data_IF_561440391041
#
_entry.id   IF_561440391041
#
_cell.length_a   1.000
_cell.length_b   1.000
_cell.length_c   1.000
_cell.angle_alpha   90.00
_cell.angle_beta   90.00
_cell.angle_gamma   90.00
#
_symmetry.space_group_name_H-M   'P 1'
#
loop_
_entity.id
_entity.type
_entity.pdbx_description
1 polymer ?
#
# COMPACT_ATOMS: atom_id res chain seq x y z
N UNK A 1 22.72 -1.10 32.52
CA UNK A 1 22.02 -1.63 31.75
C UNK A 1 21.40 -1.40 30.54
N UNK A 2 22.04 -0.65 29.27
CA UNK A 2 21.07 0.18 28.37
C UNK A 2 20.15 -0.73 28.02
N UNK A 3 18.92 -0.63 27.96
CA UNK A 3 17.81 -1.34 27.09
C UNK A 3 18.10 -0.60 25.87
N UNK A 4 18.17 -1.84 24.96
CA UNK A 4 18.38 -1.31 23.39
C UNK A 4 16.74 -1.25 23.29
N UNK A 5 16.39 0.08 22.45
CA UNK A 5 14.75 0.15 21.72
C UNK A 5 14.68 -0.88 20.44
N UNK A 6 13.64 -1.67 20.72
CA UNK A 6 13.46 -2.84 19.50
C UNK A 6 12.16 -2.41 19.14
N UNK A 7 11.87 -2.77 17.88
CA UNK A 7 10.40 -2.91 17.38
C UNK A 7 10.29 -4.28 16.62
N UNK A 8 8.95 -4.54 16.78
CA UNK A 8 8.63 -6.19 15.51
C UNK A 8 7.56 -5.96 14.77
N UNK A 9 7.43 -6.44 13.90
CA UNK A 9 6.58 -6.44 13.20
C UNK A 9 6.47 -8.41 12.58
N UNK A 10 5.54 -8.67 12.18
CA UNK A 10 4.99 -9.87 12.14
C UNK A 10 4.42 -10.87 11.08
N UNK A 11 4.47 -11.67 9.87
CA UNK A 11 4.01 -12.44 8.49
C UNK A 11 3.04 -13.56 9.63
N UNK A 12 2.75 -14.38 9.04
CA UNK A 12 2.18 -15.84 9.31
C UNK A 12 3.76 -16.85 9.46
N UNK A 13 4.41 -16.16 8.60
CA UNK A 13 5.64 -17.55 8.57
C UNK A 13 7.06 -16.57 8.77
N UNK A 14 6.45 -15.05 9.12
CA UNK A 14 8.34 -14.65 9.11
C UNK A 14 7.91 -13.56 10.03
N UNK A 15 9.27 -13.19 11.05
CA UNK A 15 9.04 -12.17 12.01
C UNK A 15 10.34 -11.13 11.52
N UNK A 16 10.07 -10.11 11.80
CA UNK A 16 10.99 -9.06 11.24
C UNK A 16 11.33 -8.36 12.80
N UNK A 17 12.73 -8.64 13.14
CA UNK A 17 13.14 -7.37 14.96
C UNK A 17 13.76 -6.23 13.99
N UNK A 18 13.70 -4.91 14.53
CA UNK A 18 14.16 -3.75 14.05
C UNK A 18 14.93 -3.69 15.47
N UNK A 19 16.27 -4.14 15.57
CA UNK A 19 16.72 -3.11 16.93
C UNK A 19 17.66 -1.74 16.36
N UNK A 20 17.41 -0.68 17.40
CA UNK A 20 17.70 0.45 17.13
C UNK A 20 18.90 0.46 17.71
N UNK A 21 20.16 0.39 16.89
CA UNK A 21 21.29 0.48 17.24
C UNK A 21 22.35 1.33 16.17
N UNK A 22 22.63 3.08 16.56
CA UNK A 22 22.59 4.03 16.29
C UNK A 22 24.39 3.55 15.73
N UNK A 23 24.92 3.35 14.49
CA UNK A 23 26.34 3.07 14.30
C UNK A 23 26.66 2.11 14.76
N UNK A 24 26.35 1.12 14.47
CA UNK A 24 26.83 -0.52 14.82
C UNK A 24 27.34 -1.03 13.90
N UNK A 25 28.79 -1.55 14.32
CA UNK A 25 29.77 -1.88 13.21
C UNK A 25 29.07 -3.43 13.04
N UNK A 26 28.98 -4.02 11.92
CA UNK A 26 29.24 -5.55 11.77
C UNK A 26 29.72 -6.51 12.33
N UNK A 27 31.55 -6.17 12.50
CA UNK A 27 32.46 -7.05 13.38
C UNK A 27 32.32 -7.28 14.41
N UNK A 28 31.12 -5.90 15.35
CA UNK A 28 31.18 -6.21 16.74
C UNK A 28 29.69 -6.56 17.22
N UNK A 29 28.98 -6.78 15.90
CA UNK A 29 27.76 -7.56 16.64
C UNK A 29 27.84 -8.85 16.42
N UNK A 30 27.59 -9.33 17.87
CA UNK A 30 27.17 -10.36 17.74
C UNK A 30 25.97 -11.07 17.88
N UNK A 31 25.37 -12.06 17.01
CA UNK A 31 23.65 -12.77 16.97
C UNK A 31 23.96 -14.27 17.10
N UNK A 32 22.84 -14.76 18.33
CA UNK A 32 22.77 -16.14 18.38
C UNK A 32 21.49 -16.15 18.00
N UNK A 33 21.15 -16.92 16.98
CA UNK A 33 19.45 -17.80 17.26
C UNK A 33 19.75 -18.98 17.76
N UNK A 34 18.62 -19.34 18.59
CA UNK A 34 18.12 -20.76 19.40
C UNK A 34 17.16 -20.72 18.82
N UNK A 35 16.63 -22.19 18.89
CA UNK A 35 15.34 -22.53 18.47
C UNK A 35 14.11 -21.97 19.50
N UNK A 36 14.30 -21.39 20.64
CA UNK A 36 13.15 -20.71 21.21
C UNK A 36 13.77 -19.21 22.12
N UNK A 37 14.96 -18.44 21.68
CA UNK A 37 15.81 -17.79 22.32
C UNK A 37 16.85 -16.86 20.96
N UNK A 38 16.57 -15.57 21.21
CA UNK A 38 17.42 -15.02 20.63
C UNK A 38 18.32 -13.78 21.07
N UNK A 39 19.89 -13.38 21.20
CA UNK A 39 20.36 -12.95 21.99
C UNK A 39 20.97 -12.19 20.71
N UNK A 40 21.39 -10.59 20.91
CA UNK A 40 22.05 -9.45 20.57
C UNK A 40 23.17 -9.25 21.34
N UNK A 41 24.18 -8.99 20.73
CA UNK A 41 25.52 -8.61 21.78
C UNK A 41 26.13 -7.47 20.69
N UNK A 42 26.74 -6.19 21.18
CA UNK A 42 26.96 -5.21 20.58
C UNK A 42 28.03 -4.59 21.56
N UNK A 43 28.93 -4.57 21.67
CA UNK A 43 29.58 -4.01 22.95
C UNK A 43 29.13 -3.91 24.35
N UNK A 44 28.77 -2.60 24.59
CA UNK A 44 28.44 -2.33 25.87
C UNK A 44 26.66 -2.88 26.10
N UNK A 45 25.74 -2.66 24.51
CA UNK A 45 24.77 -3.18 24.58
C UNK A 45 24.03 -4.54 24.47
N UNK A 46 23.15 -4.98 25.15
CA UNK A 46 22.81 -5.87 24.63
C UNK A 46 21.66 -6.74 25.06
N UNK A 47 20.64 -7.28 23.93
CA UNK A 47 19.39 -7.73 24.04
C UNK A 47 19.05 -9.31 23.84
N UNK A 48 18.21 -9.35 25.39
CA UNK A 48 18.66 -11.02 25.52
C UNK A 48 17.01 -11.11 25.38
N UNK A 49 16.16 -11.89 24.04
CA UNK A 49 14.81 -12.21 24.08
C UNK A 49 14.38 -14.21 24.70
N UNK A 50 14.61 -14.39 25.99
CA UNK A 50 13.95 -15.44 26.20
C UNK A 50 12.57 -15.55 27.05
N UNK A 51 12.06 -16.55 26.91
CA UNK A 51 11.55 -17.38 25.92
C UNK A 51 10.77 -16.23 25.36
N UNK A 52 11.05 -17.09 23.88
CA UNK A 52 10.25 -16.67 22.20
C UNK A 52 9.03 -17.53 22.78
N UNK A 53 8.27 -16.60 22.00
CA UNK A 53 6.51 -17.43 22.17
C UNK A 53 6.00 -18.36 21.27
N UNK A 54 6.97 -19.01 19.77
CA UNK A 54 7.06 -20.28 19.35
C UNK A 54 9.09 -20.44 18.82
N UNK A 55 8.61 -21.66 17.93
CA UNK A 55 10.02 -21.72 17.50
C UNK A 55 10.31 -21.13 16.53
N UNK A 56 12.05 -21.31 16.34
CA UNK A 56 12.48 -20.20 15.08
C UNK A 56 13.28 -21.38 14.33
N UNK A 57 13.43 -21.39 12.86
CA UNK A 57 14.08 -22.08 12.25
C UNK A 57 15.41 -21.15 12.06
N UNK A 58 16.98 -21.86 12.75
CA UNK A 58 17.97 -20.84 12.76
C UNK A 58 18.63 -20.81 11.64
N UNK A 59 18.12 -21.61 10.56
CA UNK A 59 19.03 -21.63 9.14
C UNK A 59 18.54 -21.32 8.08
N UNK A 60 17.49 -21.01 8.55
CA UNK A 60 16.38 -19.53 7.66
C UNK A 60 16.30 -18.59 8.04
N UNK A 61 16.63 -18.19 9.44
CA UNK A 61 16.82 -16.74 9.94
C UNK A 61 18.20 -16.04 9.01
N UNK A 62 17.83 -14.44 9.34
CA UNK A 62 19.08 -13.86 8.33
C UNK A 62 18.67 -11.88 9.32
N UNK A 63 19.70 -11.72 9.01
CA UNK A 63 20.30 -10.17 9.38
C UNK A 63 20.42 -8.99 8.84
N UNK A 64 20.30 -7.88 9.26
CA UNK A 64 21.18 -7.13 8.08
C UNK A 64 21.31 -5.88 8.91
N UNK A 65 22.68 -5.57 8.79
CA UNK A 65 23.24 -4.81 10.32
C UNK A 65 22.88 -3.13 9.40
N UNK A 66 22.66 -1.67 9.63
CA UNK A 66 22.34 -1.27 8.92
C UNK A 66 23.01 0.21 10.08
N UNK A 67 23.27 1.06 9.57
CA UNK A 67 23.62 2.83 10.36
C UNK A 67 22.83 3.07 11.40
N UNK A 68 21.75 3.38 11.04
CA UNK A 68 20.60 3.09 12.46
C UNK A 68 19.89 2.37 13.01
N UNK A 69 19.79 1.03 12.82
CA UNK A 69 19.02 0.30 13.31
C UNK A 69 19.52 -1.45 12.62
N UNK A 70 19.41 -2.52 13.22
CA UNK A 70 19.73 -3.48 12.85
C UNK A 70 18.53 -4.42 12.72
N UNK A 71 18.32 -4.65 11.49
CA UNK A 71 17.09 -5.81 11.41
C UNK A 71 16.99 -7.58 11.08
N UNK A 72 16.49 -7.49 11.95
CA UNK A 72 16.65 -9.15 12.40
C UNK A 72 15.48 -10.27 11.93
N UNK A 73 15.52 -10.98 10.90
CA UNK A 73 14.71 -11.91 10.20
C UNK A 73 14.19 -13.20 11.03
N UNK A 74 13.50 -13.49 11.54
CA UNK A 74 13.19 -14.67 11.90
C UNK A 74 12.50 -15.65 11.46
N UNK A 75 12.65 -17.07 10.62
CA UNK A 75 11.62 -18.27 10.19
C UNK A 75 11.40 -18.46 11.00
N UNK A 76 9.38 -18.37 11.16
CA UNK A 76 8.69 -19.49 12.19
C UNK A 76 8.90 -20.50 11.67
N UNK A 77 8.97 -21.61 12.57
CA UNK A 77 9.01 -23.12 12.58
C UNK A 77 7.03 -23.62 12.17
N UNK A 78 5.97 -22.84 13.19
CA UNK A 78 4.71 -22.75 13.38
C UNK A 78 4.36 -21.74 12.59
N UNK A 79 3.50 -21.48 11.30
CA UNK A 79 2.52 -20.82 10.97
C UNK A 79 1.95 -20.25 11.92
N UNK A 80 1.96 -19.13 12.24
CA UNK A 80 0.93 -18.16 13.35
C UNK A 80 1.72 -17.02 13.95
N UNK A 81 0.60 -15.80 14.28
CA UNK A 81 0.76 -14.52 14.58
C UNK A 81 1.19 -15.10 16.54
N UNK A 82 2.42 -14.62 16.57
CA UNK A 82 2.81 -14.28 18.29
C UNK A 82 1.98 -12.93 19.51
N UNK A 83 1.95 -11.74 18.42
CA UNK A 83 1.09 -11.10 19.04
C UNK A 83 2.18 -10.26 20.39
N UNK A 84 3.10 -10.79 20.42
CA UNK A 84 4.24 -10.72 21.46
C UNK A 84 5.29 -11.28 21.25
N UNK A 85 6.75 -10.48 21.18
CA UNK A 85 8.26 -11.87 20.71
C UNK A 85 8.39 -12.73 22.16
N UNK A 86 7.93 -11.89 23.53
CA UNK A 86 8.45 -13.24 24.72
C UNK A 86 7.04 -13.55 25.04
N UNK A 87 6.63 -14.13 25.59
CA UNK A 87 5.80 -15.43 25.98
C UNK A 87 6.41 -16.36 27.23
N UNK A 88 5.30 -16.42 27.97
CA UNK A 88 5.31 -17.35 29.44
C UNK A 88 5.79 -18.71 29.34
N UNK A 89 6.35 -19.40 30.08
CA UNK A 89 6.59 -20.81 29.75
C UNK A 89 5.19 -21.09 30.83
N UNK A 90 4.70 -22.61 29.81
CA UNK A 90 5.05 -23.66 29.47
C UNK A 90 4.43 -23.47 27.76
N UNK A 91 5.56 -24.30 26.88
CA UNK A 91 4.94 -24.68 25.67
C UNK A 91 3.83 -25.43 25.31
N UNK A 92 2.91 -24.32 24.47
CA UNK A 92 1.19 -25.24 24.21
C UNK A 92 1.51 -26.16 23.33
N UNK A 93 2.24 -26.25 22.75
CA UNK A 93 3.39 -27.72 22.06
C UNK A 93 3.42 -29.03 22.45
N UNK A 94 3.89 -28.97 23.79
CA UNK A 94 4.88 -30.18 24.73
C UNK A 94 3.48 -31.41 24.53
N UNK A 95 2.40 -30.39 23.98
CA UNK A 95 0.87 -31.59 24.01
C UNK A 95 0.06 -31.92 22.45
N UNK A 96 1.35 -31.56 21.59
CA UNK A 96 0.71 -31.76 20.06
C UNK A 96 1.51 -33.39 20.06
N UNK A 97 1.42 -34.84 20.04
CA UNK A 97 1.73 -35.72 19.03
C UNK A 97 1.74 -35.34 17.52
N UNK A 98 3.50 -35.32 17.20
CA UNK A 98 4.01 -35.08 16.38
C UNK A 98 3.08 -36.30 15.26
N UNK A 99 2.01 -35.61 14.65
CA UNK A 99 1.52 -36.35 13.30
C UNK A 99 2.38 -36.50 11.78
N UNK A 100 3.32 -37.30 11.78
CA UNK A 100 3.94 -37.15 10.48
C UNK A 100 2.63 -37.65 9.58
N UNK A 101 2.21 -36.91 9.29
CA UNK A 101 2.05 -37.32 7.78
C UNK A 101 1.74 -36.73 6.52
N UNK A 102 2.40 -36.49 5.22
CA UNK A 102 2.64 -35.63 4.18
C UNK A 102 1.01 -34.78 4.37
N UNK A 103 0.39 -33.98 4.44
CA UNK A 103 -0.93 -33.20 4.77
C UNK A 103 -0.44 -32.88 2.94
N UNK A 104 -1.51 -33.49 2.28
CA UNK A 104 -1.90 -33.13 1.04
C UNK A 104 -2.67 -31.36 1.56
N UNK A 105 -2.59 -30.64 0.39
CA UNK A 105 -2.94 -29.12 0.67
C UNK A 105 -4.33 -29.13 0.97
N UNK A 106 -4.81 -29.32 2.18
CA UNK A 106 -6.35 -28.65 2.37
C UNK A 106 -7.01 -27.48 1.13
N UNK A 107 -8.18 -27.71 0.96
CA UNK A 107 -8.66 -26.85 -0.58
C UNK A 107 -8.40 -25.15 0.82
N UNK A 108 -7.44 -24.10 0.33
CA UNK A 108 -7.37 -23.13 0.76
C UNK A 108 -8.54 -22.75 0.29
N UNK A 109 -9.56 -22.06 1.51
CA UNK A 109 -10.69 -21.01 1.63
C UNK A 109 -10.19 -19.76 0.73
N UNK A 110 -11.10 -19.93 -0.48
CA UNK A 110 -10.49 -19.21 -1.36
C UNK A 110 -10.31 -17.38 -0.54
N UNK A 111 -9.14 -17.16 -0.07
CA UNK A 111 -9.39 -15.68 0.24
C UNK A 111 -10.13 -14.76 -0.45
N UNK A 112 -10.76 -14.25 0.32
CA UNK A 112 -11.64 -13.55 -0.43
C UNK A 112 -10.94 -12.35 -0.97
N UNK A 113 -11.49 -12.45 -2.40
CA UNK A 113 -10.81 -11.98 -3.38
C UNK A 113 -11.43 -10.26 -4.05
N UNK A 114 -10.71 -9.66 -3.22
CA UNK A 114 -10.54 -8.40 -2.97
C UNK A 114 -10.92 -7.69 -4.96
N UNK A 115 -9.99 -8.28 -5.77
CA UNK A 115 -10.20 -7.50 -7.37
C UNK A 115 -11.36 -8.14 -8.07
N UNK A 116 -11.76 -9.02 -7.39
CA UNK A 116 -12.41 -10.09 -7.92
C UNK A 116 -14.17 -9.25 -7.66
N UNK A 117 -13.76 -8.98 -6.16
CA UNK A 117 -15.61 -7.86 -6.11
C UNK A 117 -15.45 -7.10 -6.47
N UNK A 118 -14.37 -6.21 -6.42
CA UNK A 118 -14.30 -4.51 -7.08
C UNK A 118 -14.75 -4.89 -8.40
N UNK A 119 -14.28 -5.81 -9.41
CA UNK A 119 -14.30 -6.19 -10.76
C UNK A 119 -16.18 -6.62 -11.15
N UNK A 120 -16.54 -7.39 -9.89
CA UNK A 120 -18.13 -7.92 -10.36
C UNK A 120 -18.56 -6.29 -9.74
N UNK A 121 -18.61 -5.63 -9.15
CA UNK A 121 -18.94 -4.39 -8.92
C UNK A 121 -18.93 -3.27 -9.90
N UNK A 122 -18.10 -3.12 -10.28
CA UNK A 122 -17.65 -2.48 -11.68
C UNK A 122 -18.53 -2.99 -12.62
N UNK A 123 -18.44 -4.24 -13.10
CA UNK A 123 -19.51 -4.97 -13.85
C UNK A 123 -21.21 -5.14 -13.84
N UNK A 124 -21.51 -4.88 -12.55
CA UNK A 124 -23.26 -4.91 -12.06
C UNK A 124 -23.79 -3.83 -12.28
N UNK A 125 -22.74 -2.83 -11.67
CA UNK A 125 -23.30 -1.09 -12.38
C UNK A 125 -23.04 -1.32 -13.62
N UNK A 126 -24.31 -1.65 -14.23
CA UNK A 126 -24.36 -0.95 -15.77
C UNK A 126 -23.82 0.40 -15.56
N UNK A 127 -23.33 1.32 -16.29
CA UNK A 127 -23.50 2.63 -16.31
C UNK A 127 -24.63 3.15 -16.23
N UNK A 128 -24.79 4.35 -14.89
CA UNK A 128 -25.91 4.63 -14.90
C UNK A 128 -25.98 5.61 -15.85
N UNK A 129 -27.43 5.14 -16.86
CA UNK A 129 -27.44 6.03 -18.22
C UNK A 129 -27.86 7.69 -17.58
N UNK A 130 -27.39 8.44 -18.22
CA UNK A 130 -27.12 9.86 -18.27
C UNK A 130 -28.83 10.61 -17.83
N UNK A 131 -29.75 9.91 -17.90
CA UNK A 131 -31.56 10.24 -18.05
C UNK A 131 -31.72 9.97 -16.88
N UNK A 132 -31.18 9.36 -15.68
CA UNK A 132 -31.58 9.09 -14.19
C UNK A 132 -31.33 10.10 -13.32
N UNK A 133 -29.69 11.13 -13.57
CA UNK A 133 -29.17 11.72 -12.69
C UNK A 133 -28.34 12.35 -12.95
N UNK A 134 -28.42 13.37 -13.67
CA UNK A 134 -26.97 14.46 -14.00
C UNK A 134 -25.84 14.60 -13.64
N UNK A 135 -25.54 14.23 -12.01
CA UNK A 135 -24.64 14.32 -11.34
C UNK A 135 -24.22 12.15 -11.07
N UNK A 136 -25.02 11.53 -11.72
CA UNK A 136 -24.49 10.09 -11.83
C UNK A 136 -23.24 9.78 -12.70
N UNK A 137 -22.02 9.71 -12.77
CA UNK A 137 -21.29 9.47 -13.72
C UNK A 137 -19.61 9.83 -13.83
N UNK A 138 -19.89 10.86 -12.36
CA UNK A 138 -18.36 11.92 -12.71
C UNK A 138 -18.12 12.02 -14.17
N UNK A 139 -16.71 12.09 -14.45
CA UNK A 139 -16.01 12.76 -15.62
C UNK A 139 -16.37 11.80 -16.72
N UNK A 140 -16.71 10.80 -16.74
CA UNK A 140 -17.07 10.03 -17.56
C UNK A 140 -18.69 10.36 -18.41
N UNK A 141 -19.83 10.44 -17.60
CA UNK A 141 -21.01 11.02 -18.18
C UNK A 141 -20.68 12.51 -18.64
N UNK A 142 -19.65 13.46 -18.25
CA UNK A 142 -19.47 14.62 -18.61
C UNK A 142 -18.71 14.56 -20.00
N UNK A 143 -18.06 13.33 -19.99
CA UNK A 143 -17.06 13.22 -20.86
C UNK A 143 -18.19 13.31 -22.00
N UNK A 144 -18.99 11.88 -22.10
CA UNK A 144 -19.96 11.71 -23.04
C UNK A 144 -20.74 12.79 -23.88
N UNK A 145 -21.27 13.52 -22.78
CA UNK A 145 -22.33 14.88 -23.02
C UNK A 145 -21.14 15.52 -24.01
N UNK A 146 -20.34 15.92 -23.72
CA UNK A 146 -18.95 16.57 -24.84
C UNK A 146 -19.03 15.87 -25.72
N UNK A 147 -19.14 14.66 -25.88
CA UNK A 147 -18.86 13.95 -27.32
C UNK A 147 -20.16 14.28 -28.08
N UNK A 148 -21.10 14.53 -27.12
CA UNK A 148 -22.74 13.91 -28.22
C UNK A 148 -22.76 15.55 -28.54
N UNK A 149 -22.42 16.80 -27.63
CA UNK A 149 -22.60 18.19 -28.13
C UNK A 149 -21.31 18.42 -29.63
N UNK A 150 -20.32 18.26 -29.33
CA UNK A 150 -19.48 18.25 -30.34
C UNK A 150 -19.36 17.64 -31.88
N UNK A 151 -20.44 16.18 -31.97
CA UNK A 151 -21.08 15.56 -32.40
C UNK A 151 -22.20 16.21 -33.49
N UNK A 152 -22.57 16.66 -32.63
CA UNK A 152 -24.14 17.37 -33.18
C UNK A 152 -23.95 18.94 -33.14
N UNK A 153 -22.57 19.35 -33.19
CA UNK A 153 -22.51 20.93 -33.09
C UNK A 153 -21.90 20.94 -34.80
N UNK A 154 -22.46 22.31 -35.08
CA UNK A 154 -22.42 22.68 -36.32
C UNK A 154 -20.64 23.71 -36.57
N UNK A 155 -19.93 23.52 -37.28
CA UNK A 155 -18.48 23.51 -37.64
C UNK A 155 -18.15 24.99 -36.85
N UNK A 156 -18.91 26.35 -36.75
CA UNK A 156 -18.41 27.63 -35.59
C UNK A 156 -18.77 26.95 -34.19
N UNK A 157 -19.76 26.35 -34.37
CA UNK A 157 -19.85 25.82 -32.79
C UNK A 157 -18.83 24.91 -32.06
N UNK A 158 -18.80 24.32 -32.92
CA UNK A 158 -16.61 23.07 -32.96
C UNK A 158 -15.67 23.73 -32.50
N UNK A 159 -15.60 24.93 -33.21
CA UNK A 159 -14.39 26.13 -33.50
C UNK A 159 -14.24 26.53 -32.29
N UNK A 160 -15.56 27.03 -31.80
CA UNK A 160 -15.76 27.81 -30.45
C UNK A 160 -15.43 26.84 -29.58
N UNK A 161 -15.72 26.01 -29.18
CA UNK A 161 -15.43 25.22 -28.07
C UNK A 161 -13.86 24.20 -28.11
N UNK A 162 -13.37 24.28 -28.91
CA UNK A 162 -11.84 24.09 -29.06
C UNK A 162 -11.08 24.90 -28.85
N UNK A 163 -11.54 26.48 -29.48
CA UNK A 163 -10.57 27.35 -28.73
C UNK A 163 -10.96 28.19 -27.90
N UNK A 164 -11.86 27.62 -27.05
CA UNK A 164 -12.15 28.27 -26.02
C UNK A 164 -11.51 27.38 -25.05
N UNK A 165 -11.61 26.03 -25.05
CA UNK A 165 -11.38 24.87 -24.45
C UNK A 165 -9.23 25.21 -24.42
N UNK A 166 -8.91 25.14 -25.52
CA UNK A 166 -7.28 25.39 -25.32
C UNK A 166 -6.59 26.52 -25.09
N UNK A 167 -7.71 27.97 -24.96
CA UNK A 167 -7.22 29.28 -24.52
C UNK A 167 -7.64 29.28 -23.41
N UNK A 168 -8.86 28.99 -22.48
CA UNK A 168 -9.37 28.74 -20.68
C UNK A 168 -8.05 27.27 -20.46
N UNK A 169 -7.08 26.54 -21.02
CA UNK A 169 -6.26 25.61 -20.53
C UNK A 169 -6.73 24.98 -19.97
N UNK A 170 -8.44 23.93 -20.25
CA UNK A 170 -9.49 22.87 -20.32
C UNK A 170 -10.44 23.17 -19.62
N UNK A 171 -10.60 24.63 -18.69
CA UNK A 171 -11.69 25.11 -17.52
C UNK A 171 -13.10 25.34 -18.16
N UNK A 172 -12.74 26.27 -19.56
CA UNK A 172 -14.13 27.03 -20.02
C UNK A 172 -14.03 26.41 -21.25
N UNK A 173 -15.24 25.89 -21.60
CA UNK A 173 -16.26 25.70 -22.65
C UNK A 173 -17.32 26.37 -23.06
N UNK A 174 -17.39 27.19 -24.52
CA UNK A 174 -18.16 27.99 -24.97
C UNK A 174 -18.78 27.96 -26.14
N UNK A 175 -19.62 27.85 -26.38
CA UNK A 175 -20.07 27.12 -27.97
C UNK A 175 -21.06 28.27 -29.03
N UNK A 176 -20.57 29.66 -28.43
CA UNK A 176 -20.68 30.76 -29.14
C UNK A 176 -19.11 31.78 -29.94
N UNK A 177 -19.22 31.00 -31.30
CA UNK A 177 -17.72 31.65 -31.98
C UNK A 177 -17.26 33.30 -32.16
N UNK A 178 -19.15 33.57 -31.83
CA UNK A 178 -19.46 34.96 -32.41
C UNK A 178 -18.24 35.69 -30.84
N UNK A 179 -18.07 35.53 -29.89
CA UNK A 179 -17.65 35.76 -28.48
C UNK A 179 -16.60 35.32 -28.50
N UNK A 180 -15.92 33.99 -28.99
CA UNK A 180 -14.70 33.16 -28.47
C UNK A 180 -13.12 33.91 -29.61
N UNK A 181 -14.33 34.67 -30.84
CA UNK A 181 -13.50 34.93 -31.73
C UNK A 181 -13.25 36.58 -31.33
N UNK A 182 -14.33 37.42 -30.54
CA UNK A 182 -13.38 38.79 -30.16
C UNK A 182 -12.88 38.45 -29.29
N UNK A 183 -12.79 38.15 -27.87
CA UNK A 183 -11.82 37.86 -26.84
C UNK A 183 -11.70 36.64 -26.34
N UNK A 184 -10.08 36.51 -25.98
CA UNK A 184 -9.80 35.30 -24.96
C UNK A 184 -10.32 34.35 -24.04
N UNK A 185 -10.75 33.67 -24.01
CA UNK A 185 -11.55 32.99 -22.68
C UNK A 185 -10.47 32.79 -21.73
N UNK A 186 -11.12 33.33 -20.35
CA UNK A 186 -10.04 33.26 -19.27
C UNK A 186 -10.03 32.09 -18.48
N UNK A 187 -9.23 31.59 -18.01
CA UNK A 187 -8.69 30.94 -17.46
C UNK A 187 -9.84 30.65 -15.86
N UNK A 188 -10.33 29.75 -15.55
CA UNK A 188 -11.32 29.70 -14.47
C UNK A 188 -10.78 28.59 -13.51
N UNK A 189 -10.13 28.49 -12.99
CA UNK A 189 -9.52 27.20 -12.44
C UNK A 189 -10.42 26.69 -11.14
N UNK A 190 -10.58 25.20 -10.68
CA UNK A 190 -11.71 24.71 -10.05
C UNK A 190 -11.41 25.30 -8.90
N UNK A 191 -12.45 25.43 -7.95
CA UNK A 191 -11.96 25.66 -6.57
C UNK A 191 -11.12 25.33 -5.50
N UNK A 192 -10.06 25.84 -4.93
CA UNK A 192 -8.78 25.21 -4.36
C UNK A 192 -7.84 25.82 -5.10
N UNK A 193 -7.60 25.55 -6.40
CA UNK A 193 -7.02 25.39 -7.62
C UNK A 193 -6.16 26.77 -7.99
N UNK A 194 -4.71 27.22 -7.44
CA UNK A 194 -4.44 28.88 -8.57
C UNK A 194 -3.97 28.22 -9.93
N UNK A 195 -3.97 29.16 -11.16
CA UNK A 195 -3.33 28.87 -12.16
C UNK A 195 -2.16 29.62 -12.19
N UNK A 196 -1.16 28.47 -12.50
CA UNK A 196 0.51 29.43 -12.48
C UNK A 196 0.69 29.05 -13.99
N UNK A 197 1.68 30.09 -14.63
CA UNK A 197 1.81 29.98 -15.89
C UNK A 197 3.19 29.90 -15.44
N UNK A 198 3.92 28.54 -15.69
CA UNK A 198 5.24 27.71 -15.81
C UNK A 198 5.85 28.21 -16.72
N UNK A 199 6.36 29.02 -17.30
CA UNK A 199 7.36 29.64 -18.33
C UNK A 199 7.65 30.80 -18.82
N UNK A 200 9.09 31.68 -18.47
CA UNK A 200 9.94 32.13 -19.45
C UNK A 200 10.80 31.85 -19.69
#
# INVERSE_FOLDING_TARGET
>A
MASLRHEFYETDERLTLSIFDKGADPEQVKITFEPRKFSYTNGEKSLVLEPLKGQIDPEKSDFTVGKVKVEVRFAKMAQGRWGSLVGDSPDPLASAPVAAAPASPAPRKPRKNWDGITNEILESEKPVSPDQDPNAGGDAAVNDFFRKLYADADEDTRRAMMKSFQESGGTTLSTNWEEVKKSTVEVKPPEGSEWKKWGV
#
